data_IF_538188613630
#
_entry.id   IF_538188613630
#
_cell.length_a   1.000
_cell.length_b   1.000
_cell.length_c   1.000
_cell.angle_alpha   90.00
_cell.angle_beta   90.00
_cell.angle_gamma   90.00
#
_symmetry.space_group_name_H-M   'P 1'
#
loop_
_entity.id
_entity.type
_entity.pdbx_description
1 polymer ?
#
# COMPACT_ATOMS: atom_id res chain seq x y z
N UNK A 1 10.10 33.04 -29.64
CA UNK A 1 9.60 31.43 -29.33
C UNK A 1 8.40 31.42 -30.09
N UNK A 2 8.73 30.66 -31.48
CA UNK A 2 7.24 30.23 -31.44
C UNK A 2 6.75 28.72 -30.80
N UNK A 3 5.74 29.03 -29.93
CA UNK A 3 5.18 27.49 -29.01
C UNK A 3 4.48 26.90 -30.05
N UNK A 4 4.89 25.32 -30.23
CA UNK A 4 4.19 24.55 -30.74
C UNK A 4 2.96 24.67 -30.83
N UNK A 5 1.69 24.85 -31.68
CA UNK A 5 0.59 25.01 -31.15
C UNK A 5 -0.26 23.70 -30.83
N UNK A 6 0.06 22.62 -31.39
CA UNK A 6 -0.20 21.30 -30.66
C UNK A 6 -0.08 21.11 -28.94
N UNK A 7 0.79 22.02 -28.23
CA UNK A 7 0.86 21.89 -27.11
C UNK A 7 -0.35 22.46 -26.78
N UNK A 8 -0.89 23.67 -27.03
CA UNK A 8 -1.72 24.11 -26.55
C UNK A 8 -3.43 23.23 -26.86
N UNK A 9 -3.47 22.44 -27.73
CA UNK A 9 -4.31 21.70 -27.88
C UNK A 9 -4.27 20.68 -26.72
N UNK A 10 -2.84 19.97 -26.60
CA UNK A 10 -2.91 19.30 -25.91
C UNK A 10 -3.10 19.25 -24.68
N UNK A 11 -3.02 20.43 -24.47
CA UNK A 11 -3.04 20.96 -22.70
C UNK A 11 -4.42 21.32 -22.49
N UNK A 12 -5.48 21.67 -23.41
CA UNK A 12 -6.78 21.83 -23.25
C UNK A 12 -7.43 20.25 -23.26
N UNK A 13 -7.09 19.49 -23.55
CA UNK A 13 -7.48 17.87 -23.62
C UNK A 13 -7.31 17.61 -22.21
N UNK A 14 -5.89 17.59 -21.31
CA UNK A 14 -5.46 17.34 -20.15
C UNK A 14 -6.53 17.88 -19.10
N UNK A 15 -6.73 17.54 -18.15
CA UNK A 15 -7.86 18.17 -17.02
C UNK A 15 -7.54 19.27 -16.32
N UNK A 16 -6.24 19.65 -16.20
CA UNK A 16 -5.78 21.30 -15.75
C UNK A 16 -5.56 21.19 -14.50
N UNK A 17 -5.65 19.76 -13.56
CA UNK A 17 -5.52 19.81 -11.92
C UNK A 17 -3.92 19.93 -11.62
N UNK A 18 -3.03 20.04 -12.58
CA UNK A 18 -1.59 20.79 -12.32
C UNK A 18 -1.17 20.01 -11.02
N UNK A 19 -1.96 18.68 -10.84
CA UNK A 19 -1.44 17.41 -9.84
C UNK A 19 -0.09 16.99 -9.40
N UNK A 20 0.71 17.38 -10.49
CA UNK A 20 1.99 16.91 -10.89
C UNK A 20 2.30 15.12 -10.93
N UNK A 21 1.09 14.36 -10.66
CA UNK A 21 0.95 13.00 -10.37
C UNK A 21 1.94 12.40 -11.81
N UNK A 22 1.89 13.00 -13.27
CA UNK A 22 2.71 12.49 -13.85
C UNK A 22 3.54 12.97 -14.04
N UNK A 23 4.22 13.20 -13.14
CA UNK A 23 5.73 13.50 -13.04
C UNK A 23 6.32 14.97 -13.19
N UNK A 24 5.65 15.58 -14.12
CA UNK A 24 5.69 17.06 -14.86
C UNK A 24 4.98 18.09 -13.70
N UNK A 25 5.53 19.53 -13.77
CA UNK A 25 5.10 20.62 -13.02
C UNK A 25 4.39 21.13 -13.24
N UNK A 26 3.10 20.79 -13.74
CA UNK A 26 1.66 21.13 -14.51
C UNK A 26 1.67 19.74 -15.74
N UNK A 27 0.17 20.54 -16.19
CA UNK A 27 -0.52 20.17 -17.37
C UNK A 27 0.44 20.17 -18.53
N UNK A 28 0.56 21.46 -18.62
CA UNK A 28 1.15 22.45 -19.77
C UNK A 28 2.76 21.58 -19.60
N UNK A 29 3.65 21.65 -18.54
CA UNK A 29 4.83 20.92 -19.10
C UNK A 29 4.77 19.09 -19.86
N UNK A 30 3.46 18.85 -18.79
CA UNK A 30 3.14 17.36 -19.35
C UNK A 30 2.76 17.05 -21.20
N UNK A 31 1.86 18.29 -21.27
CA UNK A 31 1.53 18.42 -23.29
C UNK A 31 2.56 18.65 -23.35
N UNK A 32 3.70 19.42 -23.36
CA UNK A 32 4.84 19.70 -24.31
C UNK A 32 6.00 18.32 -24.31
N UNK A 33 6.12 17.77 -23.15
CA UNK A 33 6.29 16.42 -23.08
C UNK A 33 5.59 15.36 -24.30
N UNK A 34 4.30 15.21 -24.09
CA UNK A 34 3.86 14.55 -25.27
C UNK A 34 4.08 15.06 -26.20
N UNK A 35 3.92 15.92 -26.43
CA UNK A 35 3.94 16.39 -28.00
C UNK A 35 4.95 16.09 -28.73
N UNK A 36 6.56 16.48 -27.83
CA UNK A 36 7.53 15.93 -27.82
C UNK A 36 8.25 14.70 -27.96
N UNK A 37 7.30 13.39 -27.51
CA UNK A 37 7.59 12.26 -27.77
C UNK A 37 6.63 11.82 -28.72
N UNK A 38 5.56 12.44 -29.23
CA UNK A 38 5.01 12.00 -30.53
C UNK A 38 6.53 12.66 -31.69
N UNK A 39 6.97 13.63 -31.60
CA UNK A 39 7.69 13.75 -32.89
C UNK A 39 9.28 12.58 -31.98
N UNK A 40 9.11 12.21 -31.46
CA UNK A 40 10.19 11.02 -31.05
C UNK A 40 9.29 9.74 -31.69
N UNK A 41 8.32 9.67 -31.76
CA UNK A 41 7.69 8.61 -32.61
C UNK A 41 7.11 7.49 -31.32
N UNK A 42 7.30 7.84 -30.10
CA UNK A 42 6.67 7.05 -28.76
C UNK A 42 6.54 8.58 -27.37
N UNK A 43 5.28 8.15 -27.15
CA UNK A 43 4.69 8.85 -25.89
C UNK A 43 4.96 7.91 -24.86
N UNK A 44 4.98 6.05 -24.80
CA UNK A 44 5.46 5.63 -24.21
C UNK A 44 6.04 6.04 -22.81
N UNK A 45 5.31 5.15 -21.30
CA UNK A 45 5.74 6.51 -19.91
C UNK A 45 5.11 7.13 -19.82
N UNK A 46 4.47 7.89 -20.93
CA UNK A 46 3.91 9.37 -20.45
C UNK A 46 2.57 9.07 -20.01
N UNK A 47 1.58 9.22 -19.43
CA UNK A 47 0.97 8.90 -18.57
C UNK A 47 0.17 10.37 -17.44
N UNK A 48 -1.41 10.46 -17.92
CA UNK A 48 -1.82 11.78 -16.87
C UNK A 48 -2.86 10.36 -16.30
N UNK A 49 -3.09 10.19 -14.97
CA UNK A 49 -3.81 9.85 -14.10
C UNK A 49 -5.45 9.77 -13.68
N UNK A 50 -5.34 11.45 -13.58
CA UNK A 50 -6.38 12.23 -13.90
C UNK A 50 -6.96 12.29 -14.64
N UNK A 51 -6.19 12.16 -16.05
CA UNK A 51 -7.43 11.87 -17.71
C UNK A 51 -7.36 10.52 -18.04
N UNK A 52 -6.87 10.01 -16.90
CA UNK A 52 -6.51 8.15 -17.03
C UNK A 52 -6.91 7.71 -18.81
N UNK A 53 -7.13 6.61 -19.12
CA UNK A 53 -7.28 6.35 -20.23
C UNK A 53 -8.28 6.90 -21.34
N UNK A 54 -9.40 7.41 -21.08
CA UNK A 54 -10.18 8.26 -21.96
C UNK A 54 -9.60 9.59 -22.12
N UNK A 55 -8.89 10.36 -21.57
CA UNK A 55 -7.85 11.31 -21.43
C UNK A 55 -6.60 10.84 -22.50
N UNK A 56 -5.81 10.32 -22.14
CA UNK A 56 -4.98 9.75 -22.69
C UNK A 56 -5.06 9.37 -24.64
N UNK A 57 -6.25 8.64 -24.90
CA UNK A 57 -7.01 8.56 -25.63
C UNK A 57 -6.93 9.46 -26.60
N UNK A 58 -8.02 10.89 -26.04
CA UNK A 58 -8.07 11.67 -26.94
C UNK A 58 -6.88 12.24 -27.36
N UNK A 59 -5.73 12.25 -26.15
CA UNK A 59 -4.20 13.12 -26.77
C UNK A 59 -3.78 12.27 -28.00
N UNK A 60 -3.87 10.96 -27.77
CA UNK A 60 -3.51 9.62 -29.06
C UNK A 60 -4.06 9.90 -30.20
N UNK A 61 -5.17 10.27 -30.14
CA UNK A 61 -5.87 10.75 -31.78
C UNK A 61 -5.35 11.73 -32.04
N UNK A 62 -5.22 13.10 -31.22
CA UNK A 62 -4.67 14.28 -31.52
C UNK A 62 -3.16 14.27 -32.47
N UNK A 63 -2.59 13.51 -31.40
CA UNK A 63 -1.11 13.28 -32.17
C UNK A 63 -1.10 12.02 -32.98
N UNK A 64 -1.61 11.38 -33.27
CA UNK A 64 -1.56 9.87 -34.24
C UNK A 64 -1.09 9.47 -33.58
N UNK A 65 -0.81 8.86 -32.28
CA UNK A 65 -0.23 7.90 -31.86
C UNK A 65 -1.20 7.02 -31.22
N UNK A 66 -0.37 5.74 -30.71
CA UNK A 66 -1.05 4.65 -30.57
C UNK A 66 -1.08 4.91 -28.55
N UNK A 67 -2.14 4.76 -28.27
CA UNK A 67 -3.09 4.85 -26.93
C UNK A 67 -1.66 3.68 -25.65
N UNK A 68 -0.77 4.54 -25.00
CA UNK A 68 -0.22 3.74 -23.71
C UNK A 68 -0.96 3.49 -22.69
N UNK A 69 -1.52 1.95 -22.64
CA UNK A 69 -2.39 1.78 -21.89
C UNK A 69 -1.91 1.48 -20.77
N UNK A 70 -1.88 2.14 -19.48
CA UNK A 70 -1.55 2.58 -18.36
C UNK A 70 -2.67 1.83 -17.34
N UNK A 71 -2.25 0.36 -16.43
CA UNK A 71 -2.87 -0.37 -15.56
C UNK A 71 -3.58 0.78 -14.67
N UNK A 72 -4.86 0.75 -13.75
CA UNK A 72 -5.34 1.62 -13.23
C UNK A 72 -4.35 1.25 -11.86
N UNK A 73 -4.03 2.25 -11.04
CA UNK A 73 -3.25 2.02 -9.91
C UNK A 73 -3.41 2.85 -9.05
N UNK A 74 -3.12 2.33 -7.74
CA UNK A 74 -4.04 2.80 -6.12
C UNK A 74 -3.51 2.73 -4.99
N UNK A 75 -3.07 4.05 -4.56
CA UNK A 75 -2.31 4.06 -3.06
C UNK A 75 -2.61 2.88 -2.27
N UNK A 76 -1.98 2.39 -1.43
CA UNK A 76 -1.91 1.37 -0.43
C UNK A 76 -0.71 2.02 0.74
N UNK A 77 -1.51 1.98 1.85
CA UNK A 77 -0.96 2.01 3.32
C UNK A 77 -0.35 0.89 3.39
N UNK A 78 1.25 0.43 3.78
CA UNK A 78 2.07 -0.19 3.68
C UNK A 78 1.98 -0.29 5.70
N UNK A 79 1.30 0.00 6.57
CA UNK A 79 1.30 -0.39 7.85
C UNK A 79 0.60 -0.98 8.75
N UNK A 80 0.66 -1.94 8.75
CA UNK A 80 -1.04 -2.76 10.06
C UNK A 80 -0.28 -2.15 11.44
N UNK A 81 0.37 -1.45 12.15
CA UNK A 81 0.57 -0.62 13.28
C UNK A 81 -0.51 0.28 13.69
N UNK A 82 -2.01 -0.35 14.26
CA UNK A 82 -2.84 0.23 14.57
C UNK A 82 -2.75 0.95 16.08
N UNK A 83 -2.95 1.71 16.86
CA UNK A 83 -2.92 2.32 18.14
C UNK A 83 -3.37 1.26 19.26
N UNK A 84 -3.77 0.48 18.63
CA UNK A 84 -3.96 -1.13 19.81
C UNK A 84 -2.59 -2.06 19.94
N UNK A 85 -2.29 -2.01 18.10
CA UNK A 85 -1.40 -3.13 18.18
C UNK A 85 0.56 -2.04 18.15
N UNK A 86 0.41 -0.85 18.64
CA UNK A 86 2.01 -0.44 18.61
C UNK A 86 1.46 0.45 19.94
N UNK A 87 2.62 -0.09 20.85
CA UNK A 87 2.89 0.58 21.97
C UNK A 87 3.15 2.24 21.97
N UNK A 88 2.42 2.90 22.68
CA UNK A 88 2.75 4.63 22.62
C UNK A 88 3.86 4.49 23.65
N UNK A 89 4.66 4.94 23.18
CA UNK A 89 6.37 5.50 23.93
C UNK A 89 6.25 6.68 24.54
N UNK A 90 6.09 8.16 24.36
CA UNK A 90 6.17 9.26 23.98
C UNK A 90 4.85 10.11 23.68
N UNK A 91 4.80 11.23 24.00
CA UNK A 91 4.18 12.49 23.80
C UNK A 91 4.73 13.36 23.00
N UNK A 92 4.71 13.56 21.54
CA UNK A 92 5.19 15.21 21.17
C UNK A 92 4.38 16.16 21.05
N UNK A 93 4.81 17.32 21.60
CA UNK A 93 4.29 18.41 21.34
C UNK A 93 5.13 19.39 20.84
N UNK A 94 4.55 19.25 19.65
CA UNK A 94 5.67 20.01 18.50
C UNK A 94 4.44 19.88 17.33
N UNK A 95 5.31 20.33 16.54
CA UNK A 95 4.58 20.68 14.67
C UNK A 95 3.67 19.22 14.33
N UNK A 96 2.38 19.26 14.72
CA UNK A 96 2.08 18.14 14.38
C UNK A 96 1.74 17.56 12.67
N UNK A 97 2.81 17.66 12.26
CA UNK A 97 3.30 17.37 10.68
C UNK A 97 4.34 16.54 10.83
N UNK A 98 3.92 15.25 9.73
CA UNK A 98 4.83 13.75 9.93
C UNK A 98 6.24 14.11 9.36
N UNK A 99 6.31 15.46 8.40
CA UNK A 99 7.50 15.34 8.36
C UNK A 99 8.18 16.38 9.20
N UNK A 100 7.63 17.15 10.44
CA UNK A 100 8.50 17.58 11.49
C UNK A 100 8.65 16.62 12.87
N UNK A 101 7.78 15.67 12.81
CA UNK A 101 7.92 14.33 13.85
C UNK A 101 8.76 13.36 13.29
N UNK A 102 9.23 13.14 12.05
CA UNK A 102 10.13 12.68 11.11
C UNK A 102 11.10 13.06 11.57
N UNK A 103 11.70 14.59 12.09
CA UNK A 103 13.11 14.67 12.05
C UNK A 103 13.21 15.16 13.06
N UNK A 104 12.22 14.42 14.15
CA UNK A 104 12.89 14.52 15.49
C UNK A 104 12.97 13.60 15.95
N UNK A 105 12.49 12.24 15.29
CA UNK A 105 12.98 10.92 15.36
C UNK A 105 11.42 9.98 15.45
N UNK A 106 11.59 9.01 16.42
CA UNK A 106 10.88 7.83 15.58
C UNK A 106 9.37 8.09 15.84
N UNK A 107 9.00 9.37 16.42
CA UNK A 107 7.59 9.95 16.75
C UNK A 107 6.86 9.11 18.49
N UNK A 108 5.86 8.87 18.17
CA UNK A 108 5.44 9.07 19.81
C UNK A 108 5.39 7.32 20.02
N UNK A 109 5.66 6.04 18.75
CA UNK A 109 5.26 5.05 19.27
C UNK A 109 6.86 4.25 18.79
N UNK A 110 6.55 3.08 19.27
CA UNK A 110 7.97 2.50 19.23
C UNK A 110 9.00 2.15 18.12
N UNK A 111 7.98 2.13 16.76
CA UNK A 111 8.71 2.08 15.66
C UNK A 111 8.75 2.90 14.75
N UNK A 112 10.13 2.75 14.53
CA UNK A 112 11.25 3.94 13.75
C UNK A 112 10.62 3.80 12.31
N UNK A 113 9.79 2.90 11.78
CA UNK A 113 9.45 3.03 10.00
C UNK A 113 7.82 3.27 9.66
N UNK A 114 7.14 3.07 11.03
CA UNK A 114 5.57 2.89 10.71
C UNK A 114 4.94 4.71 10.66
N UNK A 115 3.96 4.26 10.66
CA UNK A 115 3.04 5.05 10.22
C UNK A 115 2.99 6.44 11.60
N UNK A 116 3.06 7.69 11.25
CA UNK A 116 3.30 8.59 12.60
C UNK A 116 1.80 9.22 12.77
N UNK A 117 0.81 9.28 11.62
CA UNK A 117 -0.43 9.68 11.58
C UNK A 117 -0.41 10.98 11.80
N UNK A 118 0.04 12.15 11.34
CA UNK A 118 0.08 13.38 11.53
C UNK A 118 -0.88 13.95 10.18
N UNK A 119 -1.09 12.79 9.32
CA UNK A 119 -2.15 13.85 8.21
C UNK A 119 -1.45 14.27 7.02
N UNK A 120 -0.08 14.57 6.64
CA UNK A 120 0.55 15.14 5.79
C UNK A 120 0.17 14.94 4.21
N UNK A 121 -0.03 13.16 3.66
CA UNK A 121 -0.49 12.32 3.04
C UNK A 121 -1.94 12.82 2.95
N UNK A 122 -3.07 13.21 3.68
CA UNK A 122 -4.48 13.77 3.68
C UNK A 122 -4.36 15.09 2.99
N UNK A 123 -3.34 16.02 3.68
CA UNK A 123 -3.54 17.84 3.28
C UNK A 123 -2.58 17.20 1.68
N UNK A 124 -1.70 16.08 1.53
CA UNK A 124 -1.21 16.28 -0.09
C UNK A 124 -2.45 15.77 -1.08
N UNK A 125 -3.70 15.09 -0.68
CA UNK A 125 -4.21 14.61 -1.43
C UNK A 125 -5.49 15.86 -2.26
N UNK A 126 -5.53 16.03 -3.45
CA UNK A 126 -6.28 16.86 -3.97
C UNK A 126 -7.64 16.54 -4.19
N UNK A 127 -7.79 15.10 -4.22
CA UNK A 127 -8.49 14.12 -4.87
C UNK A 127 -9.81 14.45 -3.08
N UNK A 128 -9.66 14.59 -1.99
CA UNK A 128 -9.77 13.97 -0.75
C UNK A 128 -10.12 12.28 -0.82
N UNK A 129 -9.30 11.33 -1.38
CA UNK A 129 -9.04 9.70 -1.48
C UNK A 129 -8.19 9.27 -0.24
N UNK A 130 -7.69 10.29 0.90
CA UNK A 130 -7.17 9.59 1.68
C UNK A 130 -7.51 10.24 3.14
N UNK A 131 -7.84 9.69 4.30
CA UNK A 131 -7.95 10.10 5.48
C UNK A 131 -7.49 9.12 6.63
N UNK A 132 -7.38 10.12 7.64
CA UNK A 132 -6.82 9.41 8.91
C UNK A 132 -8.18 8.85 9.41
N UNK A 133 -8.24 7.44 10.03
CA UNK A 133 -8.85 6.70 10.73
C UNK A 133 -8.85 6.82 11.78
N UNK A 134 -9.82 7.73 12.78
CA UNK A 134 -9.83 8.15 14.25
C UNK A 134 -9.65 6.40 15.32
N UNK A 135 -9.65 5.47 14.89
CA UNK A 135 -10.06 4.61 15.41
C UNK A 135 -8.33 3.85 15.48
N UNK A 136 -7.83 3.40 14.22
CA UNK A 136 -6.95 3.17 14.38
C UNK A 136 -5.38 3.91 13.98
N UNK A 137 -5.91 5.27 14.04
CA UNK A 137 -4.74 6.30 13.87
C UNK A 137 -3.65 6.04 12.81
N UNK A 138 -4.24 4.96 11.29
CA UNK A 138 -3.77 4.83 10.22
C UNK A 138 -4.81 5.55 9.20
N UNK A 139 -3.79 6.22 7.75
CA UNK A 139 -4.30 6.88 6.86
C UNK A 139 -5.14 5.17 5.82
N UNK A 140 -6.75 5.73 5.59
CA UNK A 140 -7.25 4.50 5.11
C UNK A 140 -7.51 5.56 3.31
N UNK A 141 -7.60 4.92 2.28
CA UNK A 141 -7.46 5.11 1.00
C UNK A 141 -8.73 4.50 0.26
N UNK A 142 -9.69 5.37 0.06
CA UNK A 142 -11.15 5.81 -1.03
C UNK A 142 -10.40 5.24 -2.54
N UNK A 143 -10.88 3.83 -2.66
CA UNK A 143 -10.19 3.37 -3.81
C UNK A 143 -11.37 4.25 -4.86
N UNK A 144 -12.50 4.21 -4.72
CA UNK A 144 -13.69 5.06 -5.75
C UNK A 144 -12.57 6.44 -6.26
N UNK A 145 -12.38 7.08 -5.16
CA UNK A 145 -11.95 8.81 -5.57
C UNK A 145 -10.43 8.77 -5.33
N UNK A 146 -9.59 7.25 -5.39
CA UNK A 146 -8.15 7.63 -5.51
C UNK A 146 -7.58 7.21 -7.20
N UNK A 147 -7.35 8.04 -8.08
CA UNK A 147 -6.99 8.14 -9.07
C UNK A 147 -4.95 7.45 -9.32
N UNK A 148 -4.26 7.26 -8.58
CA UNK A 148 -2.91 6.71 -8.32
C UNK A 148 -1.93 8.00 -8.56
N UNK A 149 -2.16 8.85 -8.29
CA UNK A 149 -1.51 10.04 -8.60
C UNK A 149 -0.12 10.11 -7.90
N UNK A 150 -0.33 9.30 -6.98
CA UNK A 150 1.05 9.47 -5.78
C UNK A 150 1.42 10.83 -4.98
N UNK A 151 0.30 11.53 -5.17
CA UNK A 151 1.03 12.55 -4.24
C UNK A 151 1.15 12.48 -2.85
N UNK A 152 -0.03 11.54 -2.00
CA UNK A 152 0.16 11.12 -0.61
C UNK A 152 1.80 10.28 -0.88
N UNK A 153 2.35 9.33 -1.40
CA UNK A 153 3.44 9.06 -1.09
C UNK A 153 4.81 9.37 -1.12
N UNK A 154 4.56 10.75 -2.11
CA UNK A 154 5.73 11.68 -1.96
C UNK A 154 5.40 12.32 -1.13
N UNK A 155 4.21 12.67 -0.20
CA UNK A 155 4.27 13.35 0.99
C UNK A 155 4.79 12.91 2.00
N UNK A 156 4.86 11.65 2.13
CA UNK A 156 5.19 10.05 3.34
C UNK A 156 6.88 10.34 3.72
N UNK A 157 6.96 10.72 4.89
CA UNK A 157 8.67 10.81 4.92
C UNK A 157 8.92 9.43 5.20
N UNK A 158 8.13 8.40 5.03
CA UNK A 158 8.65 7.00 6.04
C UNK A 158 8.31 6.40 5.05
N UNK A 159 7.71 6.84 3.70
CA UNK A 159 7.37 6.19 2.26
C UNK A 159 6.56 4.58 2.74
N UNK A 160 5.63 5.12 4.02
CA UNK A 160 4.31 3.65 4.10
C UNK A 160 3.61 3.45 3.23
N UNK A 161 3.42 4.75 2.11
CA UNK A 161 2.71 4.63 1.48
C UNK A 161 3.41 4.65 -0.20
N UNK A 162 2.60 3.02 -0.92
CA UNK A 162 2.79 3.03 -2.13
C UNK A 162 1.90 2.77 -3.47
N UNK A 163 2.29 3.13 -4.56
CA UNK A 163 1.10 2.60 -5.61
C UNK A 163 1.34 1.47 -5.91
N UNK A 164 0.19 0.72 -6.15
CA UNK A 164 -0.29 -0.81 -6.69
C UNK A 164 -0.84 -0.25 -7.57
N UNK A 165 -1.02 -2.10 -8.66
CA UNK A 165 -2.42 -2.32 -9.38
C UNK A 165 -3.39 -2.44 -8.76
N UNK A 166 -4.43 -1.66 -9.50
CA UNK A 166 -5.78 -2.35 -9.05
C UNK A 166 -6.32 -3.66 -9.33
N UNK A 167 -5.56 -4.28 -10.00
CA UNK A 167 -5.67 -6.00 -10.72
C UNK A 167 -7.01 -6.13 -10.86
N UNK A 168 -7.22 -7.50 -10.86
CA UNK A 168 -8.91 -8.27 -11.19
C UNK A 168 -9.84 -7.31 -10.26
N UNK A 169 -11.19 -7.25 -10.15
CA UNK A 169 -11.63 -6.76 -8.99
C UNK A 169 -11.28 -5.98 -7.97
N UNK A 170 -10.13 -5.38 -8.50
CA UNK A 170 -9.02 -4.44 -7.56
C UNK A 170 -8.66 -5.43 -6.01
N UNK A 171 -8.51 -6.65 -6.37
CA UNK A 171 -8.08 -7.35 -5.62
C UNK A 171 -6.26 -7.27 -5.35
N UNK A 172 -5.66 -7.55 -4.08
CA UNK A 172 -4.30 -7.19 -4.13
C UNK A 172 -3.76 -7.59 -2.93
N UNK A 173 -2.36 -8.44 -2.80
CA UNK A 173 -2.24 -9.04 -1.85
C UNK A 173 -0.95 -8.47 -1.71
N UNK A 174 -0.52 -7.93 -0.39
CA UNK A 174 0.91 -6.99 0.07
C UNK A 174 1.13 -7.06 1.66
N UNK A 175 2.45 -6.75 2.03
CA UNK A 175 2.93 -6.84 3.01
C UNK A 175 2.40 -5.43 3.87
N UNK A 176 1.63 -5.16 4.91
CA UNK A 176 1.56 -3.94 5.86
C UNK A 176 2.53 -3.56 6.30
N UNK A 177 3.53 -3.69 6.05
CA UNK A 177 4.86 -3.29 6.56
C UNK A 177 5.68 -3.23 6.35
N UNK A 178 6.53 -1.84 6.77
CA UNK A 178 8.01 -0.98 6.05
C UNK A 178 8.91 -1.17 7.09
N UNK A 179 8.97 -1.79 8.48
CA UNK A 179 9.69 -2.04 9.84
C UNK A 179 11.06 -2.94 9.00
N UNK A 180 12.37 -2.95 8.91
CA UNK A 180 13.53 -3.44 9.10
C UNK A 180 14.26 -3.96 10.51
N UNK A 181 13.99 -3.38 11.24
CA UNK A 181 14.69 -4.01 12.50
C UNK A 181 14.43 -5.71 12.77
N UNK A 182 15.37 -5.79 13.28
CA UNK A 182 15.24 -7.73 13.50
C UNK A 182 13.82 -7.84 14.19
N UNK A 183 13.32 -9.30 14.09
CA UNK A 183 12.30 -9.51 14.13
C UNK A 183 12.07 -9.40 15.59
N UNK A 184 12.72 -9.63 16.97
CA UNK A 184 12.31 -9.68 18.10
C UNK A 184 12.28 -8.04 18.61
N UNK A 185 12.82 -7.10 17.65
CA UNK A 185 13.07 -5.98 17.92
C UNK A 185 11.89 -5.05 17.59
N UNK A 186 11.00 -5.63 16.17
CA UNK A 186 9.97 -5.14 15.43
C UNK A 186 8.49 -5.83 16.27
N UNK A 187 8.94 -7.17 16.49
CA UNK A 187 7.41 -7.53 17.92
C UNK A 187 7.15 -6.79 18.81
N UNK A 188 8.69 -6.45 19.49
CA UNK A 188 8.29 -4.95 20.96
C UNK A 188 7.91 -3.85 20.31
N UNK A 189 7.85 -3.59 18.57
CA UNK A 189 7.82 -1.81 18.64
C UNK A 189 6.23 -2.32 17.97
N UNK A 190 5.62 -3.21 17.53
CA UNK A 190 4.46 -3.39 16.74
C UNK A 190 4.02 -4.77 16.84
N UNK A 191 2.79 -5.27 16.97
CA UNK A 191 2.15 -7.01 17.26
C UNK A 191 1.77 -7.02 15.78
N UNK A 192 1.66 -6.56 14.79
CA UNK A 192 1.56 -6.57 13.40
C UNK A 192 2.67 -6.57 12.85
N UNK A 193 3.88 -6.43 13.22
CA UNK A 193 4.97 -6.13 12.78
C UNK A 193 5.40 -7.26 11.77
N UNK A 194 6.06 -7.58 10.17
CA UNK A 194 7.10 -8.46 9.50
C UNK A 194 8.51 -8.27 10.41
N UNK A 195 8.66 -9.99 11.25
CA UNK A 195 9.79 -9.95 11.75
C UNK A 195 10.69 -11.21 10.78
N UNK A 196 10.16 -11.01 9.59
CA UNK A 196 11.31 -11.18 8.56
C UNK A 196 11.83 -13.33 8.31
N UNK A 197 10.76 -13.87 9.06
CA UNK A 197 11.00 -15.51 9.11
C UNK A 197 10.98 -16.36 8.08
N UNK A 198 10.18 -15.53 6.65
CA UNK A 198 10.33 -16.12 5.46
C UNK A 198 9.32 -17.18 5.10
N UNK A 199 8.34 -17.60 6.44
CA UNK A 199 7.44 -18.36 5.80
C UNK A 199 6.71 -18.26 4.48
N UNK A 200 6.15 -16.92 4.51
CA UNK A 200 5.79 -16.18 3.30
C UNK A 200 6.34 -16.47 1.82
N UNK A 201 7.62 -17.07 1.85
CA UNK A 201 8.70 -16.81 0.63
C UNK A 201 8.52 -18.27 0.44
N UNK A 202 8.31 -19.91 1.72
CA UNK A 202 8.55 -20.76 1.04
C UNK A 202 7.23 -21.38 0.81
N UNK A 203 6.26 -20.14 1.10
CA UNK A 203 4.63 -20.83 0.44
C UNK A 203 4.31 -19.99 -1.00
N UNK A 204 5.38 -19.06 -1.85
CA UNK A 204 4.89 -18.52 -2.74
C UNK A 204 5.95 -19.65 -3.56
N UNK A 205 4.99 -20.00 -4.62
CA UNK A 205 5.26 -20.59 -5.68
C UNK A 205 5.40 -20.36 -7.47
N UNK A 206 5.17 -18.89 -6.86
CA UNK A 206 5.45 -17.88 -8.08
C UNK A 206 6.71 -16.59 -7.93
N UNK A 207 7.17 -17.01 -7.19
CA UNK A 207 8.32 -16.42 -6.67
C UNK A 207 8.20 -14.49 -6.82
N UNK A 208 7.37 -14.54 -5.93
CA UNK A 208 6.30 -13.17 -5.95
C UNK A 208 7.02 -12.91 -4.74
N UNK A 209 7.78 -12.92 -3.72
CA UNK A 209 8.18 -12.68 -2.44
C UNK A 209 9.64 -12.61 -2.89
N UNK A 210 9.80 -11.60 -2.01
CA UNK A 210 11.32 -11.44 -1.55
C UNK A 210 11.88 -11.14 0.41
N UNK A 211 12.68 -11.40 0.81
CA UNK A 211 12.61 -11.11 2.17
C UNK A 211 13.91 -10.46 2.19
N UNK A 212 14.11 -9.43 2.54
CA UNK A 212 15.54 -8.44 2.67
C UNK A 212 15.50 -7.66 3.87
N UNK A 213 16.32 -7.43 4.26
CA UNK A 213 16.51 -6.74 5.76
C UNK A 213 15.23 -6.86 6.55
N UNK A 214 15.58 -8.24 7.05
CA UNK A 214 14.20 -8.29 7.86
C UNK A 214 12.34 -8.20 7.31
N UNK A 215 12.71 -7.43 6.52
CA UNK A 215 11.25 -7.36 5.73
C UNK A 215 11.05 -8.12 4.26
N UNK A 216 9.86 -8.55 4.45
CA UNK A 216 9.23 -9.35 3.33
C UNK A 216 8.49 -8.32 1.98
N UNK A 217 8.57 -8.92 0.53
CA UNK A 217 7.94 -7.53 -0.30
C UNK A 217 7.35 -8.79 -0.95
N UNK A 218 5.92 -8.00 -1.28
CA UNK A 218 5.28 -9.22 -2.09
C UNK A 218 5.52 -7.87 -3.95
N UNK A 219 6.09 -8.96 -5.02
CA UNK A 219 5.99 -7.85 -6.51
C UNK A 219 4.65 -8.30 -6.94
N UNK A 220 3.97 -7.06 -6.81
CA UNK A 220 2.37 -6.58 -8.03
C UNK A 220 2.68 -7.70 -9.39
N UNK A 221 3.33 -7.42 -9.73
CA UNK A 221 3.48 -8.15 -11.53
C UNK A 221 3.88 -9.54 -10.96
N UNK A 222 4.06 -10.05 -9.93
CA UNK A 222 4.56 -11.38 -10.39
C UNK A 222 3.38 -12.36 -9.10
N UNK A 223 2.79 -11.53 -8.51
CA UNK A 223 1.70 -12.14 -7.77
C UNK A 223 0.36 -12.54 -8.47
N UNK A 224 0.62 -13.59 -8.01
CA UNK A 224 -1.34 -14.57 -8.67
C UNK A 224 -2.05 -14.39 -8.20
N UNK A 225 -2.00 -13.45 -6.81
CA UNK A 225 -2.96 -12.96 -5.57
C UNK A 225 -3.71 -14.63 -5.38
N UNK A 226 -2.74 -16.09 -4.74
CA UNK A 226 -3.44 -16.93 -4.61
C UNK A 226 -3.62 -16.95 -2.80
N UNK A 227 -3.27 -15.37 -2.25
CA UNK A 227 -3.74 -15.71 -0.31
C UNK A 227 -2.78 -16.65 0.32
N UNK A 228 -1.97 -17.34 -0.53
CA UNK A 228 -1.05 -18.70 0.72
C UNK A 228 -0.36 -18.41 1.67
N UNK A 229 0.47 -17.06 1.20
CA UNK A 229 1.50 -16.64 2.55
C UNK A 229 1.02 -15.55 3.12
N UNK A 230 -0.12 -14.75 3.04
CA UNK A 230 -1.37 -14.69 4.10
C UNK A 230 -1.85 -15.92 5.33
N UNK A 231 -2.48 -16.77 4.77
CA UNK A 231 -2.42 -18.02 5.82
C UNK A 231 -1.37 -18.11 6.83
N UNK A 232 -0.48 -18.18 5.96
CA UNK A 232 1.15 -18.73 6.79
C UNK A 232 2.05 -17.29 7.89
N UNK A 233 1.06 -16.44 7.53
CA UNK A 233 2.24 -15.03 7.77
C UNK A 233 1.56 -15.36 9.67
N UNK A 234 2.35 -15.30 10.43
CA UNK A 234 2.34 -15.77 11.88
C UNK A 234 1.91 -14.19 12.63
N UNK A 235 2.17 -13.09 12.18
CA UNK A 235 1.69 -12.14 12.80
C UNK A 235 0.64 -11.14 11.97
N UNK A 236 -0.08 -11.33 10.73
CA UNK A 236 -1.05 -10.64 10.15
C UNK A 236 -0.35 -9.74 9.10
N UNK A 237 0.94 -10.09 9.30
CA UNK A 237 1.70 -8.89 8.54
C UNK A 237 1.32 -8.60 6.86
N UNK A 238 0.66 -9.51 6.35
CA UNK A 238 0.02 -9.61 4.92
C UNK A 238 -0.69 -9.61 4.71
N UNK A 239 -1.59 -8.84 4.32
CA UNK A 239 -3.15 -8.46 3.88
C UNK A 239 -3.59 -8.81 2.50
N UNK A 240 -4.82 -9.45 2.20
CA UNK A 240 -5.82 -9.42 1.22
C UNK A 240 -6.59 -8.56 0.54
N UNK A 241 -6.32 -7.62 0.29
CA UNK A 241 -7.71 -6.40 -0.06
C UNK A 241 -8.56 -7.08 -1.43
N UNK A 242 -10.02 -6.91 -0.91
CA UNK A 242 -11.36 -7.22 -1.77
C UNK A 242 -10.94 -8.47 -2.46
N UNK A 243 -10.90 -9.37 -1.42
CA UNK A 243 -11.02 -10.69 -1.52
C UNK A 243 -12.42 -11.27 -0.61
N UNK A 244 -13.07 -12.19 -0.94
CA UNK A 244 -14.06 -13.08 -0.19
C UNK A 244 -13.81 -13.48 1.08
N UNK A 245 -14.22 -13.69 2.06
CA UNK A 245 -13.94 -14.21 3.31
C UNK A 245 -13.73 -15.63 3.22
N UNK A 246 -12.20 -16.46 3.80
CA UNK A 246 -11.81 -17.35 3.75
C UNK A 246 -13.22 -18.32 4.49
N UNK A 247 -13.60 -19.34 3.69
CA UNK A 247 -13.87 -20.22 4.61
C UNK A 247 -13.02 -20.82 5.56
N UNK A 248 -13.37 -21.14 7.02
CA UNK A 248 -12.82 -21.27 8.22
C UNK A 248 -12.67 -22.54 7.69
N UNK A 249 -10.85 -22.70 8.04
CA UNK A 249 -10.21 -24.48 7.72
C UNK A 249 -11.52 -25.47 8.97
N UNK A 250 -11.49 -26.24 8.25
CA UNK A 250 -12.64 -27.73 9.46
C UNK A 250 -11.20 -27.78 9.81
N UNK A 251 -11.40 -27.75 11.35
CA UNK A 251 -10.37 -28.06 12.53
C UNK A 251 -10.25 -30.10 11.83
N UNK A 252 -8.98 -30.31 11.69
CA UNK A 252 -8.55 -31.56 12.10
C UNK A 252 -8.54 -31.72 12.94
N UNK A 253 -9.75 -32.58 13.17
CA UNK A 253 -10.10 -33.54 14.54
C UNK A 253 -8.63 -33.80 15.54
N UNK A 254 -8.55 -33.18 16.74
CA UNK A 254 -7.36 -33.49 17.43
C UNK A 254 -8.90 -34.18 18.39
N UNK A 255 -8.80 -35.54 18.49
CA UNK A 255 -9.47 -36.80 19.18
C UNK A 255 -8.57 -36.42 20.28
N UNK A 256 -9.69 -35.73 21.79
CA UNK A 256 -9.20 -35.72 22.90
C UNK A 256 -9.48 -37.06 23.40
N UNK A 257 -8.43 -38.21 23.42
CA UNK A 257 -8.80 -39.14 24.31
C UNK A 257 -9.20 -39.43 25.70
N UNK A 258 -10.63 -39.28 25.76
CA UNK A 258 -10.72 -39.56 27.20
C UNK A 258 -10.34 -40.72 28.22
N UNK A 259 -9.08 -40.19 29.01
CA UNK A 259 -8.92 -41.09 30.14
C UNK A 259 -9.99 -41.49 30.89
N UNK A 260 -10.53 -42.70 30.48
CA UNK A 260 -11.51 -43.50 31.91
C UNK A 260 -10.41 -43.41 32.92
N UNK A 261 -11.90 -42.69 34.09
CA UNK A 261 -10.82 -43.29 35.67
C UNK A 261 -11.64 -44.49 35.72
N UNK A 262 -11.18 -45.49 35.92
CA UNK A 262 -11.82 -46.47 36.93
C UNK A 262 -11.59 -46.19 38.14
N UNK A 263 -12.83 -46.06 38.77
CA UNK A 263 -13.48 -45.89 40.01
C UNK A 263 -13.40 -47.03 40.87
N UNK A 264 -12.08 -47.08 42.13
CA UNK A 264 -12.23 -47.90 43.04
C UNK A 264 -13.06 -47.91 44.64
N UNK A 265 -14.16 -48.55 44.49
CA UNK A 265 -14.23 -48.78 45.43
C UNK A 265 -14.42 -48.95 46.85
N UNK A 266 -13.59 -48.21 47.67
CA UNK A 266 -13.46 -48.55 49.23
C UNK A 266 -14.27 -48.65 50.11
N UNK A 267 -14.92 -49.24 50.59
CA UNK A 267 -15.47 -50.02 51.91
C UNK A 267 -15.23 -49.84 53.13
N UNK A 268 -15.66 -48.94 53.92
CA UNK A 268 -15.44 -48.58 55.29
C UNK A 268 -15.80 -49.12 55.76
N UNK A 269 -15.66 -50.07 56.99
CA UNK A 269 -16.23 -50.71 57.97
C UNK A 269 -15.78 -50.15 59.31
N UNK A 270 -16.50 -50.23 60.48
CA UNK A 270 -16.80 -49.96 61.45
C UNK A 270 -16.43 -48.34 62.28
#
# INVERSE_FOLDING_TARGET
>A
MHEDPRIGQVASVLPGANCGGCGFAGCSGMADALVKGADSGSIEGLFCPVGGSAGMGQVADLLGMAVANSEPKVAVVRCNGTCELRKRIAVYDGLKTCTAVNACGAGETGCGFGCLGCGDCVSACQFGAIQINPETGLPEVDEDKCIGCGACAKACPRHVIELRKKGPKGRRVYVRCVNKDKGAAAMKACKAACIGCGKCLKECKFEAITVENNLSYIDPDKCRMCRKCEAACPTGAIVAVNFPPRKPKAESGVEVATAAKNGSENKEEA
#
